data_IF_637889519091
#
_entry.id   IF_637889519091
#
_cell.length_a   1.000
_cell.length_b   1.000
_cell.length_c   1.000
_cell.angle_alpha   90.00
_cell.angle_beta   90.00
_cell.angle_gamma   90.00
#
_symmetry.space_group_name_H-M   'P 1'
#
loop_
_entity.id
_entity.type
_entity.pdbx_description
1 polymer ?
#
# COMPACT_ATOMS: atom_id res chain seq x y z
N UNK A 1 35.99 27.12 -11.71
CA UNK A 1 35.83 25.49 -12.34
C UNK A 1 34.16 25.20 -11.64
N UNK A 2 34.18 24.45 -9.93
CA UNK A 2 33.45 24.21 -9.69
C UNK A 2 31.31 24.72 -9.79
N UNK A 3 31.52 25.86 -10.21
CA UNK A 3 30.02 26.11 -10.42
C UNK A 3 29.84 25.87 -12.11
N UNK A 4 30.37 25.87 -13.29
CA UNK A 4 30.27 25.18 -14.28
C UNK A 4 29.36 23.38 -14.30
N UNK A 5 30.18 22.70 -13.64
CA UNK A 5 30.06 21.15 -13.20
C UNK A 5 28.88 20.97 -12.32
N UNK A 6 28.08 21.79 -11.67
CA UNK A 6 26.92 21.59 -10.90
C UNK A 6 25.97 22.05 -11.80
N UNK A 7 26.03 23.01 -12.92
CA UNK A 7 24.87 23.66 -13.93
C UNK A 7 24.99 22.34 -14.84
N UNK A 8 25.86 22.30 -15.42
CA UNK A 8 25.66 20.57 -15.99
C UNK A 8 25.25 19.73 -15.66
N UNK A 9 25.68 19.24 -14.81
CA UNK A 9 24.79 18.27 -13.77
C UNK A 9 23.16 18.56 -13.64
N UNK A 10 22.77 20.04 -13.36
CA UNK A 10 21.38 20.06 -13.32
C UNK A 10 20.44 20.07 -14.54
N UNK A 11 21.14 20.44 -15.76
CA UNK A 11 20.72 20.19 -17.03
C UNK A 11 20.22 18.98 -17.32
N UNK A 12 21.46 17.88 -17.41
CA UNK A 12 21.49 16.30 -17.55
C UNK A 12 20.07 15.73 -16.56
N UNK A 13 19.74 16.34 -15.63
CA UNK A 13 19.04 15.55 -14.31
C UNK A 13 17.55 16.38 -15.10
N UNK A 14 17.48 17.51 -15.85
CA UNK A 14 16.74 17.85 -16.22
C UNK A 14 15.86 17.61 -17.45
N UNK A 15 16.93 17.18 -18.80
CA UNK A 15 17.00 16.24 -19.74
C UNK A 15 16.07 14.78 -19.01
N UNK A 16 16.68 13.99 -17.81
CA UNK A 16 16.42 12.95 -17.89
C UNK A 16 14.98 12.62 -17.93
N UNK A 17 14.90 13.69 -16.91
CA UNK A 17 13.07 14.05 -16.38
C UNK A 17 12.26 14.41 -17.38
N UNK A 18 12.58 14.31 -17.98
CA UNK A 18 11.75 14.83 -19.54
C UNK A 18 11.18 13.65 -20.11
N UNK A 19 12.66 13.15 -20.62
CA UNK A 19 12.48 11.92 -20.83
C UNK A 19 12.09 10.45 -20.11
N UNK A 20 11.92 10.38 -18.51
CA UNK A 20 11.01 9.71 -17.91
C UNK A 20 9.52 9.71 -18.15
N UNK A 21 9.35 11.07 -17.82
CA UNK A 21 7.82 11.28 -18.27
C UNK A 21 6.98 10.93 -19.21
N UNK A 22 7.67 11.22 -20.52
CA UNK A 22 7.39 10.16 -21.68
C UNK A 22 7.73 9.06 -21.71
N UNK A 23 8.63 8.78 -21.29
CA UNK A 23 9.27 6.39 -21.13
C UNK A 23 7.67 6.25 -20.74
N UNK A 24 8.01 4.24 -21.67
CA UNK A 24 7.37 3.48 -21.15
C UNK A 24 7.44 3.05 -19.94
N UNK A 25 6.52 2.44 -19.58
CA UNK A 25 6.35 1.28 -17.79
C UNK A 25 8.02 0.81 -17.45
N UNK A 26 8.23 -0.49 -18.71
CA UNK A 26 9.57 -0.98 -18.73
C UNK A 26 10.55 -0.18 -18.74
N UNK A 27 10.77 0.73 -19.37
CA UNK A 27 11.95 1.67 -19.51
C UNK A 27 12.05 2.68 -17.98
N UNK A 28 10.77 2.82 -17.22
CA UNK A 28 10.83 3.28 -16.20
C UNK A 28 11.25 2.29 -15.32
N UNK A 29 10.80 1.05 -15.24
CA UNK A 29 11.30 -0.38 -14.29
C UNK A 29 12.72 -0.24 -13.99
N UNK A 30 13.23 0.00 -15.48
CA UNK A 30 14.60 -0.45 -15.79
C UNK A 30 15.36 0.55 -14.91
N UNK A 31 14.62 2.09 -15.02
CA UNK A 31 15.32 3.06 -14.73
C UNK A 31 15.78 3.10 -13.10
N UNK A 32 14.64 2.80 -13.05
CA UNK A 32 14.49 2.18 -11.28
C UNK A 32 15.32 1.60 -10.74
N UNK A 33 15.55 0.43 -10.83
CA UNK A 33 16.47 -0.72 -10.82
C UNK A 33 18.06 -0.26 -10.88
N UNK A 34 18.10 0.51 -11.79
CA UNK A 34 19.48 1.53 -11.79
C UNK A 34 20.23 2.44 -10.91
N UNK A 35 18.75 3.12 -10.76
CA UNK A 35 18.86 4.47 -9.43
C UNK A 35 18.95 3.76 -8.27
N UNK A 36 18.25 2.68 -7.95
CA UNK A 36 18.53 1.84 -6.62
C UNK A 36 20.06 1.08 -6.69
N UNK A 37 20.72 1.08 -7.54
CA UNK A 37 21.96 0.85 -7.58
C UNK A 37 23.00 2.20 -7.38
N UNK A 38 22.52 3.24 -7.61
CA UNK A 38 23.30 4.43 -7.57
C UNK A 38 23.14 4.72 -6.02
N UNK A 39 24.67 5.11 -5.60
CA UNK A 39 24.52 5.68 -3.71
C UNK A 39 24.49 6.81 -3.28
N UNK A 40 23.65 7.83 -4.17
CA UNK A 40 23.34 8.80 -3.69
C UNK A 40 21.76 9.24 -3.29
N UNK A 41 21.41 8.91 -1.76
CA UNK A 41 20.12 8.63 -1.87
C UNK A 41 18.86 10.41 -2.03
N UNK A 42 20.15 11.51 -2.19
CA UNK A 42 19.17 13.08 -2.08
C UNK A 42 19.25 12.60 -3.59
N UNK A 43 20.22 12.50 -4.49
CA UNK A 43 20.29 12.69 -6.21
C UNK A 43 18.75 11.66 -6.73
N UNK A 44 18.86 10.64 -5.94
CA UNK A 44 17.60 9.33 -6.44
C UNK A 44 15.96 10.22 -5.92
N UNK A 45 16.24 10.90 -4.90
CA UNK A 45 15.07 11.35 -4.19
C UNK A 45 14.72 12.17 -5.48
N UNK A 46 15.44 13.02 -5.67
CA UNK A 46 14.98 14.23 -6.69
C UNK A 46 14.94 14.10 -8.23
N UNK A 47 15.74 12.86 -8.45
CA UNK A 47 15.17 11.91 -10.16
C UNK A 47 13.70 11.87 -9.65
N UNK A 48 13.33 10.96 -8.59
CA UNK A 48 12.30 10.13 -8.40
C UNK A 48 10.67 11.05 -8.06
N UNK A 49 10.71 12.19 -7.05
CA UNK A 49 9.86 13.05 -7.04
C UNK A 49 8.67 13.55 -8.23
N UNK A 50 8.80 13.66 -9.20
CA UNK A 50 8.31 14.27 -9.93
C UNK A 50 7.41 12.59 -10.67
N UNK A 51 7.79 12.10 -10.05
CA UNK A 51 7.54 10.38 -10.98
C UNK A 51 6.96 9.88 -9.66
N UNK A 52 7.18 10.13 -8.72
CA UNK A 52 6.33 9.63 -7.60
C UNK A 52 4.60 9.16 -7.58
N UNK A 53 4.06 9.62 -8.05
CA UNK A 53 2.48 9.40 -8.64
C UNK A 53 2.26 7.97 -9.30
N UNK A 54 3.31 8.26 -10.43
CA UNK A 54 3.57 7.41 -11.82
C UNK A 54 3.91 5.98 -10.77
N UNK A 55 4.90 6.31 -10.46
CA UNK A 55 5.99 4.78 -9.75
C UNK A 55 4.77 4.42 -8.14
N UNK A 56 3.94 5.01 -7.66
CA UNK A 56 2.83 4.71 -7.43
C UNK A 56 1.74 3.69 -7.76
N UNK A 57 1.47 4.05 -8.90
CA UNK A 57 0.75 3.54 -9.39
C UNK A 57 1.24 1.98 -10.17
N UNK A 58 2.86 2.05 -10.74
CA UNK A 58 3.33 1.23 -11.73
C UNK A 58 3.63 0.29 -10.41
N UNK A 59 3.90 0.31 -8.82
CA UNK A 59 4.57 -0.32 -7.88
C UNK A 59 5.45 -1.28 -8.36
N UNK A 60 6.90 -1.03 -8.74
CA UNK A 60 7.58 -1.77 -9.04
C UNK A 60 7.98 -2.41 -8.11
N UNK A 61 8.93 -3.86 -8.09
CA UNK A 61 9.06 -4.78 -7.53
C UNK A 61 10.78 -3.88 -7.37
N UNK A 62 10.94 -3.32 -5.79
CA UNK A 62 12.51 -2.90 -5.52
C UNK A 62 13.23 -3.66 -5.65
N UNK A 63 15.07 -3.88 -5.38
CA UNK A 63 15.76 -4.40 -5.08
C UNK A 63 15.56 -4.65 -3.90
N UNK A 64 15.69 -5.78 -2.76
CA UNK A 64 15.75 -6.26 -1.39
C UNK A 64 16.67 -5.72 -0.94
N UNK A 65 16.92 -4.33 -0.35
CA UNK A 65 18.17 -3.91 0.46
C UNK A 65 18.13 -4.05 1.95
N UNK A 66 19.33 -4.33 2.97
CA UNK A 66 18.99 -4.19 4.19
C UNK A 66 18.08 -3.34 4.52
N UNK A 67 18.27 -1.89 4.68
CA UNK A 67 17.66 -1.19 5.39
C UNK A 67 16.20 -1.39 4.61
N UNK A 68 15.73 -1.45 3.98
CA UNK A 68 14.06 -1.68 3.12
C UNK A 68 13.57 -3.39 4.17
N UNK A 69 14.64 -4.22 4.20
CA UNK A 69 14.06 -4.99 4.75
C UNK A 69 14.05 -4.91 6.26
N UNK A 70 14.83 -4.68 7.16
CA UNK A 70 14.95 -3.81 8.57
C UNK A 70 13.39 -3.10 8.51
N UNK A 71 12.92 -2.02 7.98
CA UNK A 71 11.88 -1.02 8.01
C UNK A 71 10.60 -2.01 7.60
N UNK A 72 10.95 -2.84 6.64
CA UNK A 72 9.29 -3.22 6.04
C UNK A 72 8.05 -3.65 6.94
N UNK A 73 8.51 -3.75 8.29
CA UNK A 73 6.85 -3.89 9.38
C UNK A 73 6.46 -2.63 9.45
N UNK A 74 7.20 -1.63 9.41
CA UNK A 74 7.17 -0.53 9.56
C UNK A 74 7.01 0.50 8.41
N UNK A 75 6.98 0.24 7.19
CA UNK A 75 6.61 0.90 6.10
C UNK A 75 5.08 1.81 6.24
N UNK A 76 3.72 1.28 6.58
CA UNK A 76 3.00 1.89 6.85
C UNK A 76 2.87 3.24 7.70
N UNK A 77 4.00 2.96 9.04
CA UNK A 77 3.97 4.45 9.37
C UNK A 77 5.36 5.35 9.11
N UNK A 78 5.75 4.86 8.26
CA UNK A 78 6.78 6.03 7.79
C UNK A 78 6.99 7.33 6.92
N UNK A 79 7.04 8.07 7.78
CA UNK A 79 6.55 9.58 7.27
C UNK A 79 7.38 10.34 7.05
N UNK A 80 8.10 11.42 6.31
CA UNK A 80 8.67 12.49 6.03
C UNK A 80 8.51 13.42 7.29
N UNK A 81 9.85 13.53 7.23
CA UNK A 81 10.43 14.30 8.52
C UNK A 81 9.62 15.56 8.86
N UNK A 82 9.08 16.43 8.30
CA UNK A 82 8.16 17.64 8.35
C UNK A 82 6.85 17.74 8.95
N UNK A 83 6.05 16.16 8.47
CA UNK A 83 4.92 15.43 8.89
C UNK A 83 5.08 14.82 10.22
N UNK A 84 5.87 14.48 10.80
CA UNK A 84 5.93 13.74 11.88
C UNK A 84 6.21 14.48 13.14
N UNK A 85 5.55 14.02 14.61
CA UNK A 85 4.82 14.78 15.36
C UNK A 85 5.38 13.42 16.18
N UNK A 86 5.85 14.21 17.92
CA UNK A 86 6.33 12.72 18.90
C UNK A 86 5.29 12.36 19.30
N UNK A 87 4.34 12.74 19.52
CA UNK A 87 2.97 12.21 20.21
C UNK A 87 2.19 10.99 19.42
N UNK A 88 2.54 11.22 18.00
CA UNK A 88 2.03 10.15 17.16
C UNK A 88 2.92 9.17 16.51
N UNK A 89 1.99 7.58 16.51
CA UNK A 89 2.61 6.40 16.46
C UNK A 89 3.13 6.31 14.76
N UNK A 90 4.19 7.36 14.43
CA UNK A 90 5.01 7.25 13.25
C UNK A 90 6.32 7.36 13.15
N UNK A 91 6.90 7.20 11.97
CA UNK A 91 8.57 6.99 12.26
C UNK A 91 8.92 7.66 11.35
N UNK A 92 9.83 8.98 11.42
CA UNK A 92 10.83 9.85 10.63
C UNK A 92 11.62 9.03 10.09
N UNK A 93 11.33 9.41 8.47
CA UNK A 93 12.01 8.68 7.58
C UNK A 93 13.61 9.13 7.67
N UNK A 94 14.40 10.28 8.20
CA UNK A 94 15.81 10.43 8.70
C UNK A 94 16.05 10.18 9.65
N UNK A 95 15.11 9.03 10.58
CA UNK A 95 15.41 7.94 11.48
C UNK A 95 16.17 7.11 11.12
N UNK A 96 15.79 6.44 9.70
CA UNK A 96 15.88 4.79 9.67
C UNK A 96 17.66 5.13 9.30
N UNK A 97 18.07 5.36 8.56
CA UNK A 97 19.60 5.17 7.85
C UNK A 97 20.90 5.35 9.35
N UNK A 98 20.33 6.04 10.11
CA UNK A 98 20.88 6.12 11.42
C UNK A 98 20.86 4.61 12.19
N UNK A 99 19.69 4.04 12.19
CA UNK A 99 19.34 3.03 13.15
C UNK A 99 19.25 1.87 12.50
N UNK A 100 19.38 1.84 10.80
CA UNK A 100 20.17 0.50 10.32
C UNK A 100 21.41 0.39 10.26
N UNK A 101 22.26 1.45 9.95
CA UNK A 101 23.49 1.52 10.60
C UNK A 101 24.39 0.97 11.67
N UNK A 102 23.59 1.10 12.55
CA UNK A 102 23.70 0.65 14.20
C UNK A 102 23.41 -1.02 14.27
N UNK A 103 22.13 -1.48 13.72
CA UNK A 103 21.57 -2.48 13.53
C UNK A 103 22.83 -3.39 12.88
N UNK A 104 23.25 -2.97 11.80
CA UNK A 104 24.01 -3.51 10.91
C UNK A 104 25.47 -3.86 11.51
N UNK A 105 25.99 -2.45 12.07
CA UNK A 105 26.85 -3.57 12.67
C UNK A 105 27.17 -4.18 13.66
N UNK A 106 26.05 -4.32 14.65
CA UNK A 106 25.94 -4.95 15.64
C UNK A 106 25.80 -6.06 15.28
N UNK A 107 24.98 -6.77 14.35
CA UNK A 107 24.51 -8.37 13.81
C UNK A 107 25.52 -9.03 13.67
N UNK A 108 27.31 -8.53 13.89
CA UNK A 108 28.15 -9.74 13.75
C UNK A 108 28.24 -10.74 12.52
N UNK A 109 28.14 -11.54 12.41
CA UNK A 109 27.95 -12.89 11.66
C UNK A 109 26.72 -13.18 10.74
N UNK A 110 25.50 -12.93 11.70
CA UNK A 110 24.08 -13.08 11.59
C UNK A 110 24.06 -12.08 10.23
N UNK A 111 24.86 -11.36 9.92
CA UNK A 111 24.72 -10.49 8.75
C UNK A 111 25.14 -11.23 7.49
N UNK A 112 26.56 -11.99 7.94
CA UNK A 112 26.31 -12.69 6.33
C UNK A 112 25.58 -13.70 5.66
N UNK A 113 24.69 -14.15 6.24
CA UNK A 113 23.15 -14.64 6.42
C UNK A 113 22.24 -13.65 5.69
N UNK A 114 21.97 -12.78 6.49
CA UNK A 114 20.84 -11.48 5.52
C UNK A 114 21.40 -11.01 4.54
N UNK A 115 22.88 -11.25 4.34
CA UNK A 115 23.55 -10.24 3.45
C UNK A 115 23.08 -11.39 2.00
N UNK A 116 23.95 -12.64 2.02
CA UNK A 116 23.60 -13.73 1.34
C UNK A 116 21.99 -13.61 0.73
N UNK A 117 21.12 -14.23 1.77
CA UNK A 117 20.09 -14.45 1.55
C UNK A 117 18.71 -13.00 0.87
N UNK A 118 19.76 -11.92 0.51
CA UNK A 118 18.67 -10.78 0.02
C UNK A 118 19.40 -10.46 -1.01
N UNK A 119 20.46 -10.68 -1.80
CA UNK A 119 21.61 -10.46 -2.84
C UNK A 119 20.26 -11.15 -3.85
N UNK A 120 20.75 -10.14 -5.03
CA UNK A 120 19.61 -10.41 -6.24
C UNK A 120 18.08 -10.83 -5.83
N UNK A 121 17.59 -10.42 -4.71
CA UNK A 121 16.08 -10.47 -4.60
C UNK A 121 15.77 -9.30 -4.36
N UNK A 122 14.29 -9.33 -4.98
CA UNK A 122 13.31 -8.11 -4.70
C UNK A 122 12.37 -8.07 -3.31
N UNK A 123 11.92 -7.01 -2.87
CA UNK A 123 10.34 -6.97 -2.37
C UNK A 123 9.65 -7.56 -2.84
N UNK A 124 9.33 -8.24 -4.31
CA UNK A 124 8.53 -9.34 -4.01
C UNK A 124 8.52 -10.74 -3.85
N UNK A 125 9.52 -11.14 -3.60
CA UNK A 125 10.19 -12.66 -3.32
C UNK A 125 9.94 -12.53 -1.86
N UNK A 126 8.61 -12.56 -1.53
CA UNK A 126 7.86 -13.25 -0.14
C UNK A 126 8.79 -14.11 0.45
N UNK A 127 9.09 -15.28 -0.42
CA UNK A 127 9.84 -16.18 0.69
C UNK A 127 11.36 -15.82 1.17
N UNK A 128 12.08 -15.12 0.42
CA UNK A 128 13.30 -14.72 0.79
C UNK A 128 13.29 -13.12 1.94
N UNK A 129 12.12 -12.42 2.00
CA UNK A 129 12.23 -11.61 3.05
C UNK A 129 11.29 -12.05 4.06
N UNK A 130 10.11 -13.16 3.94
CA UNK A 130 10.27 -14.17 5.67
C UNK A 130 11.21 -14.59 5.99
N UNK A 131 12.30 -15.56 5.23
CA UNK A 131 13.36 -15.91 6.02
C UNK A 131 14.35 -15.33 6.46
N UNK A 132 14.41 -14.01 5.48
CA UNK A 132 15.61 -13.19 6.15
C UNK A 132 14.91 -12.02 7.45
N UNK A 133 13.54 -11.63 6.99
CA UNK A 133 13.16 -10.89 8.26
C UNK A 133 12.74 -11.87 9.76
N UNK A 134 12.71 -13.26 9.89
CA UNK A 134 12.42 -14.17 10.68
C UNK A 134 14.04 -13.94 11.73
N UNK A 135 15.01 -13.78 10.99
CA UNK A 135 16.05 -14.02 11.29
C UNK A 135 16.53 -12.66 11.70
N UNK A 136 16.37 -11.52 11.06
CA UNK A 136 16.63 -10.05 11.08
C UNK A 136 16.11 -9.25 12.18
N UNK A 137 14.42 -9.36 12.31
CA UNK A 137 13.61 -8.37 13.09
C UNK A 137 13.73 -8.33 14.83
N UNK A 138 13.59 -9.85 15.05
CA UNK A 138 13.41 -10.09 16.68
C UNK A 138 15.46 -9.90 17.22
N UNK A 139 16.09 -9.81 16.49
CA UNK A 139 17.74 -9.39 16.76
C UNK A 139 17.71 -7.83 16.68
N UNK A 140 17.43 -7.60 15.71
CA UNK A 140 17.60 -5.88 15.46
C UNK A 140 16.40 -4.81 16.93
N UNK A 141 15.53 -5.87 17.05
CA UNK A 141 14.88 -5.41 18.73
C UNK A 141 15.66 -5.03 20.26
N UNK A 142 15.85 -6.98 19.91
CA UNK A 142 17.51 -6.62 20.52
C UNK A 142 18.32 -5.41 21.05
N UNK A 143 19.29 -5.22 19.41
CA UNK A 143 19.82 -4.62 19.49
C UNK A 143 19.99 -3.14 19.85
N UNK A 144 18.82 -2.42 19.33
CA UNK A 144 17.90 -1.29 19.12
C UNK A 144 17.46 -1.03 20.41
N UNK A 145 17.33 -2.13 21.40
CA UNK A 145 16.87 -1.60 22.86
C UNK A 145 17.89 -0.76 24.01
N UNK A 146 18.92 -1.53 23.87
CA UNK A 146 20.67 -0.94 24.65
C UNK A 146 21.35 -0.15 23.74
N UNK A 147 21.01 0.33 22.07
CA UNK A 147 21.84 0.96 21.51
C UNK A 147 22.08 2.34 21.98
N UNK A 148 23.41 3.19 21.79
CA UNK A 148 23.53 4.69 22.00
C UNK A 148 22.95 5.46 21.13
N UNK A 149 22.65 6.36 21.46
CA UNK A 149 22.16 7.44 20.07
C UNK A 149 23.32 7.26 19.19
N UNK A 150 23.85 7.06 17.46
CA UNK A 150 24.79 7.24 16.83
C UNK A 150 25.12 8.54 16.73
N UNK A 151 26.47 9.29 16.79
CA UNK A 151 27.08 10.26 16.59
C UNK A 151 27.02 11.25 15.80
N UNK A 152 26.10 10.81 14.67
CA UNK A 152 25.59 11.35 13.66
C UNK A 152 24.01 11.69 13.54
N UNK A 153 23.50 11.37 15.02
CA UNK A 153 22.14 11.37 14.99
C UNK A 153 21.31 12.92 14.52
N UNK A 154 22.60 14.14 15.35
CA UNK A 154 22.14 15.59 15.35
C UNK A 154 22.00 15.94 13.50
N UNK A 155 22.25 14.86 12.83
CA UNK A 155 21.87 15.15 11.22
C UNK A 155 20.48 14.94 10.60
N UNK A 156 19.62 13.65 11.60
CA UNK A 156 18.30 13.75 11.47
C UNK A 156 17.48 14.83 11.67
N UNK A 157 18.09 15.71 11.96
CA UNK A 157 17.04 16.97 13.19
C UNK A 157 16.33 16.82 13.66
N UNK A 158 16.67 15.67 14.61
CA UNK A 158 15.61 15.57 15.57
C UNK A 158 16.10 15.36 16.90
N UNK A 159 15.63 16.01 18.29
CA UNK A 159 16.24 16.43 19.03
C UNK A 159 16.49 15.01 19.71
N UNK A 160 18.48 14.84 20.65
CA UNK A 160 18.89 13.85 21.26
C UNK A 160 17.95 13.01 22.05
N UNK A 161 17.31 13.61 22.84
CA UNK A 161 16.04 13.07 23.64
C UNK A 161 15.02 11.94 23.24
N UNK A 162 14.65 12.29 21.90
CA UNK A 162 14.08 11.53 21.03
C UNK A 162 14.48 10.24 21.00
N UNK A 163 15.76 10.03 20.66
CA UNK A 163 16.06 9.08 20.11
C UNK A 163 16.02 7.49 21.08
N UNK A 164 15.75 7.45 22.14
CA UNK A 164 15.99 6.62 22.90
C UNK A 164 14.71 6.23 23.10
N UNK A 165 13.61 7.08 23.23
CA UNK A 165 12.36 6.25 23.46
C UNK A 165 11.35 5.79 21.92
N UNK A 166 11.88 6.70 20.82
CA UNK A 166 11.94 6.13 19.28
C UNK A 166 12.44 4.72 19.11
N UNK A 167 13.97 4.69 19.31
CA UNK A 167 14.65 3.67 19.26
C UNK A 167 13.73 2.46 19.92
N UNK A 168 13.35 2.28 20.87
CA UNK A 168 12.63 1.43 21.86
C UNK A 168 11.21 0.51 21.52
N UNK A 169 10.60 1.90 20.90
CA UNK A 169 8.91 1.83 19.63
C UNK A 169 9.40 1.20 18.89
N UNK A 170 10.06 1.32 18.00
CA UNK A 170 10.84 0.41 16.92
C UNK A 170 11.35 -0.96 17.29
N UNK A 171 11.92 -1.00 18.39
CA UNK A 171 12.42 -2.24 18.83
C UNK A 171 11.16 -2.99 19.17
N UNK A 172 10.32 -2.62 19.86
CA UNK A 172 8.94 -3.27 20.20
C UNK A 172 8.13 -4.10 19.03
N UNK A 173 8.05 -3.06 18.05
CA UNK A 173 7.43 -3.44 16.61
C UNK A 173 8.52 -4.29 15.47
N UNK A 174 9.47 -4.56 16.05
CA UNK A 174 10.80 -5.36 15.22
C UNK A 174 10.35 -6.65 15.98
N UNK A 175 10.05 -6.75 16.53
CA UNK A 175 10.26 -7.81 17.62
C UNK A 175 9.25 -8.81 17.36
N UNK A 176 8.12 -7.86 16.87
CA UNK A 176 6.58 -9.08 16.34
C UNK A 176 6.91 -8.82 14.76
N UNK A 177 8.03 -8.41 14.29
CA UNK A 177 8.14 -8.40 12.89
C UNK A 177 7.62 -9.42 12.06
N UNK A 178 7.72 -10.93 12.06
CA UNK A 178 7.49 -11.86 11.45
C UNK A 178 5.82 -12.41 11.81
N UNK A 179 5.39 -11.88 12.58
CA UNK A 179 3.97 -12.19 12.58
C UNK A 179 3.51 -11.04 12.03
N UNK A 180 3.71 -9.75 11.82
CA UNK A 180 3.34 -8.25 11.55
C UNK A 180 3.26 -8.37 9.78
N UNK A 181 4.59 -8.93 9.58
CA UNK A 181 4.92 -9.53 7.74
C UNK A 181 3.67 -10.41 7.18
N UNK A 182 3.33 -11.65 8.48
CA UNK A 182 2.22 -12.70 7.88
C UNK A 182 0.75 -12.25 7.88
N UNK A 183 0.58 -11.41 8.96
CA UNK A 183 -0.67 -10.39 8.86
C UNK A 183 -0.71 -9.78 8.08
N UNK A 184 -0.04 -8.96 7.41
CA UNK A 184 0.38 -8.55 5.80
C UNK A 184 0.01 -9.36 4.22
N UNK A 185 0.78 -10.09 4.83
CA UNK A 185 0.74 -11.45 3.34
C UNK A 185 -0.30 -12.01 3.17
N UNK A 186 -1.23 -12.52 4.67
CA UNK A 186 -2.13 -13.16 4.32
C UNK A 186 -3.94 -12.02 4.03
N UNK A 187 -3.16 -11.06 4.10
CA UNK A 187 -4.17 -10.21 3.54
C UNK A 187 -4.13 -10.20 2.61
N UNK A 188 -2.90 -9.71 1.77
CA UNK A 188 -2.60 -9.06 0.38
C UNK A 188 -3.01 -10.69 -0.66
N UNK A 189 -3.37 -12.11 -0.14
CA UNK A 189 -3.66 -13.04 -0.72
C UNK A 189 -5.26 -13.29 -0.74
N UNK A 190 -5.94 -12.21 0.41
CA UNK A 190 -7.53 -12.30 0.40
C UNK A 190 -7.64 -13.58 1.55
N UNK A 191 -6.96 -13.64 2.56
CA UNK A 191 -7.32 -14.52 3.53
C UNK A 191 -7.89 -13.64 4.67
N UNK A 192 -9.17 -13.30 4.83
CA UNK A 192 -10.25 -12.55 5.21
C UNK A 192 -10.34 -12.83 6.70
N UNK A 193 -10.25 -14.05 7.19
CA UNK A 193 -10.66 -14.68 8.60
C UNK A 193 -9.12 -14.20 9.38
N UNK A 194 -8.60 -13.20 9.96
CA UNK A 194 -7.88 -12.56 10.74
C UNK A 194 -7.40 -14.17 11.65
N UNK A 195 -6.10 -13.95 11.22
CA UNK A 195 -5.24 -14.99 11.58
C UNK A 195 -5.14 -14.81 13.29
N UNK A 196 -6.13 -15.00 14.11
CA UNK A 196 -6.33 -15.16 15.82
C UNK A 196 -5.25 -15.43 16.04
N UNK A 197 -4.23 -16.04 15.89
CA UNK A 197 -3.23 -16.92 16.64
C UNK A 197 -2.07 -15.59 16.35
N UNK A 198 -1.63 -14.95 14.92
CA UNK A 198 -0.94 -14.37 14.47
C UNK A 198 -1.34 -12.82 15.57
N UNK A 199 -2.22 -12.66 15.27
CA UNK A 199 -2.86 -11.45 16.53
C UNK A 199 -2.59 -11.78 17.65
N UNK A 200 -2.46 -12.91 18.38
CA UNK A 200 -2.54 -13.30 19.53
C UNK A 200 -0.95 -13.26 20.13
N UNK A 201 0.21 -13.33 18.84
CA UNK A 201 1.34 -13.40 18.76
C UNK A 201 2.00 -12.00 18.72
N UNK A 202 1.09 -11.49 18.23
CA UNK A 202 1.66 -9.97 18.08
C UNK A 202 1.19 -9.47 19.46
N UNK A 203 -0.07 -9.50 20.03
CA UNK A 203 -0.33 -9.09 21.48
C UNK A 203 0.08 -9.68 22.24
N UNK A 204 1.32 -10.82 22.32
CA UNK A 204 1.62 -11.29 23.23
C UNK A 204 2.82 -10.19 23.90
N UNK A 205 2.94 -10.58 25.38
CA UNK A 205 3.93 -9.36 25.92
C UNK A 205 3.54 -7.68 25.55
N UNK A 206 2.74 -7.58 24.71
CA UNK A 206 2.40 -6.20 24.38
C UNK A 206 2.98 -5.24 25.51
N UNK A 207 1.93 -5.48 26.86
CA UNK A 207 2.56 -4.83 28.34
C UNK A 207 3.76 -4.87 28.35
N UNK A 208 4.88 -5.20 27.97
CA UNK A 208 6.28 -4.77 28.07
C UNK A 208 6.82 -3.49 27.11
N UNK A 209 6.31 -3.14 26.01
CA UNK A 209 6.20 -2.40 25.36
C UNK A 209 6.22 -1.03 25.75
N UNK A 210 6.86 0.03 25.02
CA UNK A 210 6.60 1.69 25.92
C UNK A 210 5.35 2.13 25.41
N UNK A 211 3.97 3.00 25.81
CA UNK A 211 3.32 3.59 25.65
C UNK A 211 2.87 3.97 23.62
N UNK A 212 4.58 4.50 23.19
CA UNK A 212 4.50 4.36 21.75
C UNK A 212 4.89 3.35 21.01
N UNK A 213 5.48 2.09 21.61
CA UNK A 213 5.08 1.31 21.35
C UNK A 213 4.19 0.41 20.73
N UNK A 214 3.53 0.45 22.03
CA UNK A 214 2.04 0.05 21.86
C UNK A 214 1.54 0.62 20.54
N UNK A 215 1.02 1.77 21.01
CA UNK A 215 0.43 2.76 19.65
C UNK A 215 0.72 2.69 18.07
N UNK A 216 2.08 2.26 17.96
CA UNK A 216 2.58 1.75 16.86
C UNK A 216 2.31 0.38 16.67
N UNK A 217 2.28 -0.41 17.04
CA UNK A 217 1.40 -2.18 17.02
C UNK A 217 0.51 -1.78 16.71
N UNK A 218 -0.08 -1.42 17.45
CA UNK A 218 -1.98 -0.91 17.53
C UNK A 218 -2.29 -0.67 16.02
N UNK A 219 -1.54 0.43 15.61
CA UNK A 219 -2.04 1.12 14.04
C UNK A 219 -1.44 0.45 12.84
N UNK A 220 -0.36 -0.02 13.23
CA UNK A 220 0.02 -1.24 12.09
C UNK A 220 -0.56 -2.35 12.17
N UNK A 221 -1.85 -2.91 13.36
CA UNK A 221 -2.29 -3.98 12.93
C UNK A 221 -3.80 -3.29 12.40
N UNK A 222 -4.03 -2.15 12.75
CA UNK A 222 -5.40 -1.58 12.33
C UNK A 222 -4.99 -0.91 10.72
N UNK A 223 -3.96 -0.73 10.33
CA UNK A 223 -3.64 -0.03 9.34
C UNK A 223 -3.91 -1.80 7.86
N UNK A 224 -2.93 -2.72 8.51
CA UNK A 224 -2.70 -4.24 7.88
C UNK A 224 -4.30 -4.93 7.68
N UNK A 225 -4.82 -4.89 8.90
CA UNK A 225 -5.74 -5.80 9.18
C UNK A 225 -6.85 -5.21 9.76
N UNK A 226 -7.91 -4.61 9.37
CA UNK A 226 -8.77 -3.60 9.59
C UNK A 226 -9.60 -4.33 10.58
N UNK A 227 -10.09 -5.49 10.26
CA UNK A 227 -11.01 -6.75 10.80
C UNK A 227 -10.25 -6.80 12.54
N UNK A 228 -8.71 -7.31 12.63
CA UNK A 228 -8.32 -7.10 13.99
C UNK A 228 -8.69 -5.76 15.36
N UNK A 229 -9.48 -5.17 14.82
CA UNK A 229 -9.79 -4.17 15.40
C UNK A 229 -11.48 -4.86 16.60
N UNK A 230 -11.87 -5.48 16.41
CA UNK A 230 -12.39 -6.35 17.55
C UNK A 230 -11.83 -7.24 18.28
N UNK A 231 -10.78 -7.86 17.72
CA UNK A 231 -10.32 -8.77 18.30
C UNK A 231 -8.98 -8.28 19.36
N UNK A 232 -8.02 -7.27 19.27
CA UNK A 232 -7.52 -6.05 19.65
C UNK A 232 -8.28 -5.91 21.13
N UNK A 233 -9.63 -5.31 20.90
CA UNK A 233 -10.49 -5.26 21.97
C UNK A 233 -11.06 -6.10 22.81
N UNK A 234 -11.61 -7.64 22.01
CA UNK A 234 -11.45 -8.52 22.91
C UNK A 234 -10.44 -8.99 23.97
N UNK A 235 -9.53 -8.67 23.30
CA UNK A 235 -7.60 -9.12 24.24
C UNK A 235 -7.82 -8.12 25.56
N UNK A 236 -8.05 -6.81 25.29
CA UNK A 236 -8.49 -5.75 26.30
C UNK A 236 -8.95 -5.95 27.47
N UNK A 237 -10.45 -6.61 27.07
CA UNK A 237 -11.30 -6.80 27.86
C UNK A 237 -11.32 -8.20 28.52
N UNK A 238 -10.29 -9.18 28.00
CA UNK A 238 -10.06 -10.46 28.59
C UNK A 238 -8.63 -10.29 29.79
N UNK A 239 -7.85 -8.96 29.81
CA UNK A 239 -6.68 -9.51 29.94
C UNK A 239 -6.89 -9.00 31.67
N UNK A 240 -6.43 -10.33 32.66
CA UNK A 240 -6.52 -9.86 33.96
C UNK A 240 -5.37 -8.70 34.54
N UNK A 241 -5.06 -8.59 33.83
CA UNK A 241 -3.70 -6.91 34.47
C UNK A 241 -4.67 -5.68 33.84
N UNK A 242 -5.18 -5.17 34.68
CA UNK A 242 -5.92 -3.59 34.53
C UNK A 242 -5.22 -2.66 34.02
N UNK A 243 -3.92 -2.51 34.18
CA UNK A 243 -3.38 -1.29 33.80
C UNK A 243 -2.42 -1.62 32.77
N UNK A 244 -1.70 -2.51 32.26
CA UNK A 244 -1.75 -3.25 30.82
C UNK A 244 -2.87 -2.55 29.99
N UNK A 245 -4.17 -3.10 30.20
CA UNK A 245 -5.24 -2.99 29.51
C UNK A 245 -5.74 -1.63 29.08
N UNK A 246 -5.85 -1.08 29.94
CA UNK A 246 -5.85 0.88 29.65
C UNK A 246 -4.89 1.31 28.68
N UNK A 247 -3.73 0.69 28.89
CA UNK A 247 -2.57 1.65 27.79
C UNK A 247 -2.68 0.95 26.52
N UNK A 248 -3.12 -0.49 26.12
CA UNK A 248 -3.30 -1.32 24.86
C UNK A 248 -4.85 -0.34 24.26
N UNK A 249 -5.34 -0.31 25.06
CA UNK A 249 -7.03 0.54 24.98
C UNK A 249 -6.73 2.00 24.23
N UNK A 250 -5.90 2.77 24.97
CA UNK A 250 -5.62 3.90 24.76
C UNK A 250 -5.13 4.17 23.46
N UNK A 251 -3.69 2.89 23.12
CA UNK A 251 -3.36 3.44 21.81
C UNK A 251 -4.36 2.52 20.76
N UNK A 252 -5.28 1.69 21.20
CA UNK A 252 -5.59 1.02 19.90
C UNK A 252 -7.03 2.80 19.54
N UNK A 253 -7.54 3.21 20.43
CA UNK A 253 -8.38 4.31 20.43
C UNK A 253 -7.80 5.72 19.72
N UNK A 254 -6.06 6.03 20.22
CA UNK A 254 -5.12 6.66 19.44
C UNK A 254 -5.02 6.64 17.94
N UNK A 255 -4.85 4.86 17.84
CA UNK A 255 -4.75 4.37 16.47
C UNK A 255 -5.56 4.81 15.33
N UNK A 256 -7.00 4.64 15.87
CA UNK A 256 -8.33 4.57 15.40
C UNK A 256 -8.47 5.94 14.91
N UNK A 257 -8.60 6.82 15.90
CA UNK A 257 -8.56 8.23 15.79
C UNK A 257 -7.86 8.72 14.65
N UNK A 258 -6.71 8.53 14.41
CA UNK A 258 -5.51 9.03 13.63
C UNK A 258 -6.30 8.50 12.09
N UNK A 259 -6.26 7.20 12.00
CA UNK A 259 -6.71 7.10 11.00
C UNK A 259 -8.25 7.39 10.04
N UNK A 260 -8.68 7.75 11.00
CA UNK A 260 -9.95 8.52 10.87
C UNK A 260 -9.72 10.39 10.40
N UNK A 261 -9.03 10.96 11.13
CA UNK A 261 -7.87 11.88 11.09
C UNK A 261 -7.22 12.13 9.55
N UNK A 262 -7.13 10.91 9.37
CA UNK A 262 -6.17 11.04 8.01
C UNK A 262 -7.11 10.50 6.85
N UNK A 263 -8.13 9.92 6.99
CA UNK A 263 -9.13 9.66 6.44
C UNK A 263 -9.94 11.37 5.74
N UNK A 264 -9.83 11.69 6.82
CA UNK A 264 -10.96 13.61 6.89
C UNK A 264 -9.87 14.36 6.06
N UNK A 265 -8.39 14.45 6.03
CA UNK A 265 -7.73 15.27 5.13
C UNK A 265 -7.73 15.04 3.56
N UNK A 266 -8.23 16.12 2.89
CA UNK A 266 -8.38 16.43 1.51
C UNK A 266 -7.30 16.12 0.40
N UNK A 267 -5.96 16.03 1.08
CA UNK A 267 -4.53 15.38 0.01
C UNK A 267 -4.58 14.11 1.06
N UNK A 268 -5.42 13.24 1.77
CA UNK A 268 -5.16 12.10 2.37
C UNK A 268 -5.77 10.61 1.41
N UNK A 269 -6.61 10.27 1.31
CA UNK A 269 -6.98 9.06 1.63
C UNK A 269 -7.31 8.50 -0.56
N UNK A 270 -8.55 9.68 -0.10
CA UNK A 270 -9.33 9.98 -1.67
C UNK A 270 -8.49 10.21 -2.95
N UNK A 271 -7.34 11.07 -2.27
CA UNK A 271 -6.44 11.25 -3.89
C UNK A 271 -5.58 10.11 -4.16
N UNK A 272 -5.18 9.31 -2.87
CA UNK A 272 -4.93 7.85 -3.27
C UNK A 272 -5.85 6.76 -4.37
N UNK A 273 -6.81 6.86 -3.81
CA UNK A 273 -7.45 5.78 -4.81
C UNK A 273 -7.62 6.55 -6.03
N UNK A 274 -7.76 7.70 -6.36
CA UNK A 274 -7.85 8.66 -7.56
C UNK A 274 -6.26 7.87 -8.49
N UNK A 275 -5.53 8.22 -7.80
CA UNK A 275 -4.10 7.95 -8.47
C UNK A 275 -3.74 6.86 -8.24
N UNK A 276 -3.92 5.68 -7.43
CA UNK A 276 -3.33 3.80 -7.54
C UNK A 276 -3.52 3.86 -9.01
N UNK A 277 -2.77 2.69 -9.53
CA UNK A 277 -2.84 1.68 -10.20
C UNK A 277 -4.42 0.39 -9.80
N UNK A 278 -5.62 0.33 -11.10
CA UNK A 278 -6.50 -0.08 -11.40
C UNK A 278 -6.35 -1.01 -10.01
N UNK A 279 -5.82 -2.15 -10.98
CA UNK A 279 -5.62 -3.56 -9.98
C UNK A 279 -5.82 -3.45 -7.80
N UNK A 280 -4.79 -2.29 -8.16
CA UNK A 280 -4.84 -1.57 -6.37
C UNK A 280 -6.12 -1.16 -6.01
N UNK A 281 -6.90 -0.48 -6.74
CA UNK A 281 -8.09 0.18 -6.18
C UNK A 281 -9.01 -0.89 -5.36
N UNK A 282 -9.48 -1.53 -6.05
CA UNK A 282 -10.29 -2.54 -4.90
C UNK A 282 -10.22 -3.37 -3.96
N UNK A 283 -8.67 -3.72 -3.85
CA UNK A 283 -8.38 -3.95 -2.19
C UNK A 283 -8.17 -2.85 -1.41
N UNK A 284 -7.27 -1.74 -1.87
CA UNK A 284 -7.71 -0.61 -0.71
C UNK A 284 -8.95 -0.13 -0.44
N UNK A 285 -10.17 0.19 -1.80
CA UNK A 285 -11.28 0.06 -1.09
C UNK A 285 -12.16 -0.63 0.32
N UNK A 286 -11.58 -1.88 -0.15
CA UNK A 286 -12.21 -3.08 0.18
C UNK A 286 -11.33 -2.65 1.91
N UNK A 287 -10.24 -2.33 2.23
CA UNK A 287 -9.52 -1.94 3.25
C UNK A 287 -10.38 -1.36 4.10
N UNK A 288 -10.64 0.25 3.64
CA UNK A 288 -11.04 1.43 4.40
C UNK A 288 -12.51 1.19 4.85
N UNK A 289 -13.46 -0.06 3.60
CA UNK A 289 -14.14 0.51 3.72
C UNK A 289 -14.93 -0.88 5.29
N UNK A 290 -13.98 -1.66 5.07
CA UNK A 290 -13.91 -3.04 6.27
C UNK A 290 -13.57 -2.05 7.34
N UNK A 291 -12.20 -1.36 7.57
CA UNK A 291 -12.02 -0.55 9.02
C UNK A 291 -13.27 0.23 9.28
N UNK A 292 -14.45 1.00 8.37
CA UNK A 292 -15.35 1.74 8.84
C UNK A 292 -16.24 0.92 9.25
N UNK A 293 -16.71 -0.08 8.94
CA UNK A 293 -17.69 -0.86 9.58
C UNK A 293 -17.75 -1.55 10.84
N UNK A 294 -15.70 -1.60 10.89
CA UNK A 294 -15.68 -2.31 12.28
C UNK A 294 -15.50 -1.50 13.64
N UNK A 295 -15.16 0.26 13.04
CA UNK A 295 -15.79 1.37 13.40
C UNK A 295 -16.80 1.71 13.66
N UNK A 296 -17.82 1.29 12.68
CA UNK A 296 -19.48 1.54 13.16
C UNK A 296 -20.04 0.44 14.03
N UNK A 297 -19.60 -0.38 13.66
CA UNK A 297 -20.03 -1.82 14.78
C UNK A 297 -19.35 -1.60 16.65
N UNK A 298 -18.86 -1.05 16.41
CA UNK A 298 -18.06 -0.48 17.47
C UNK A 298 -19.36 0.76 18.73
N UNK A 299 -19.52 0.26 19.87
CA UNK A 299 -20.39 1.26 20.54
C UNK A 299 -19.58 2.19 21.03
N UNK A 300 -18.02 2.25 21.42
CA UNK A 300 -17.09 3.41 21.53
C UNK A 300 -16.87 4.34 20.67
N UNK A 301 -17.74 4.53 19.31
CA UNK A 301 -18.24 5.17 18.08
C UNK A 301 -19.00 5.58 18.04
N UNK A 302 -20.26 5.37 18.52
CA UNK A 302 -21.19 5.60 18.45
C UNK A 302 -21.34 7.28 17.88
N UNK A 303 -20.32 8.45 18.96
CA UNK A 303 -20.37 9.92 18.27
C UNK A 303 -19.42 10.09 17.08
N UNK A 304 -19.10 9.12 16.18
CA UNK A 304 -18.19 9.53 15.62
C UNK A 304 -19.30 9.03 14.20
N UNK A 305 -20.85 8.49 14.31
CA UNK A 305 -21.60 8.27 12.72
C UNK A 305 -21.66 9.23 11.95
N UNK A 306 -21.34 10.64 12.06
CA UNK A 306 -21.50 11.60 11.01
C UNK A 306 -20.57 12.08 10.36
N UNK A 307 -19.24 11.87 11.07
CA UNK A 307 -17.44 11.39 10.96
C UNK A 307 -17.50 10.55 9.77
N UNK A 308 -18.02 9.36 10.33
CA UNK A 308 -17.95 8.30 9.31
C UNK A 308 -18.76 8.22 7.93
N UNK A 309 -19.68 8.79 8.11
CA UNK A 309 -20.81 9.13 6.68
C UNK A 309 -19.86 10.12 5.77
N UNK A 310 -19.42 10.95 6.52
CA UNK A 310 -18.87 12.05 5.48
C UNK A 310 -17.47 11.27 4.55
N UNK A 311 -16.75 10.05 5.67
CA UNK A 311 -15.85 9.62 5.15
C UNK A 311 -16.37 9.01 4.36
N UNK A 312 -17.58 8.07 4.39
CA UNK A 312 -17.84 7.13 3.31
C UNK A 312 -18.20 7.84 2.05
N UNK A 313 -18.94 9.28 2.08
CA UNK A 313 -19.18 9.93 0.52
C UNK A 313 -18.12 10.25 0.29
N UNK A 314 -16.89 10.70 1.24
CA UNK A 314 -15.37 10.76 -0.05
C UNK A 314 -15.23 10.26 -0.49
N UNK A 315 -15.21 8.90 0.12
CA UNK A 315 -14.70 7.11 -0.31
C UNK A 315 -15.67 7.16 -1.95
N UNK A 316 -17.08 7.05 -1.70
CA UNK A 316 -17.69 6.63 -2.57
C UNK A 316 -17.30 8.22 -4.06
N UNK A 317 -16.85 8.93 -3.96
CA UNK A 317 -16.93 10.15 -4.86
C UNK A 317 -14.98 9.88 -5.32
N UNK A 318 -14.45 9.29 -4.52
CA UNK A 318 -12.97 9.16 -5.06
C UNK A 318 -13.14 7.67 -5.67
N UNK A 319 -13.85 7.09 -5.35
CA UNK A 319 -14.18 5.36 -6.26
C UNK A 319 -15.03 5.60 -7.84
N UNK A 320 -15.58 6.67 -7.73
CA UNK A 320 -16.36 6.84 -8.68
C UNK A 320 -15.45 7.89 -9.76
N UNK A 321 -14.79 8.44 -9.58
CA UNK A 321 -13.59 9.42 -10.14
C UNK A 321 -12.70 8.18 -10.87
N UNK A 322 -12.26 7.31 -9.95
CA UNK A 322 -10.95 6.22 -10.72
C UNK A 322 -11.69 5.50 -11.33
N UNK A 323 -12.88 4.99 -10.89
CA UNK A 323 -13.78 4.00 -11.88
C UNK A 323 -13.98 4.68 -13.66
N UNK A 324 -14.13 6.05 -13.14
CA UNK A 324 -14.32 6.50 -14.66
C UNK A 324 -13.33 6.42 -15.40
N UNK A 325 -11.98 7.42 -14.68
CA UNK A 325 -10.99 7.35 -15.47
C UNK A 325 -10.26 6.29 -15.67
N UNK A 326 -10.24 5.07 -14.91
CA UNK A 326 -9.62 3.98 -15.59
C UNK A 326 -10.64 3.26 -16.95
N UNK A 327 -12.22 3.49 -16.58
CA UNK A 327 -12.94 2.97 -17.76
C UNK A 327 -12.28 3.96 -19.23
N UNK A 328 -12.42 5.09 -18.98
CA UNK A 328 -12.03 6.06 -20.33
C UNK A 328 -10.75 5.68 -21.00
N UNK A 329 -9.59 6.35 -19.66
CA UNK A 329 -8.48 5.24 -20.12
C UNK A 329 -7.72 4.29 -20.97
N UNK A 330 -8.35 3.55 -20.09
CA UNK A 330 -7.41 1.96 -19.72
C UNK A 330 -8.43 0.79 -20.65
N UNK A 331 -9.68 1.56 -21.55
CA UNK A 331 -10.50 0.60 -21.59
C UNK A 331 -10.99 1.19 -23.27
N UNK A 332 -12.04 2.03 -23.08
CA UNK A 332 -13.10 2.47 -24.36
C UNK A 332 -11.82 3.99 -25.00
N UNK A 333 -10.99 4.59 -24.59
CA UNK A 333 -9.99 5.17 -26.02
C UNK A 333 -9.34 4.22 -26.57
N UNK A 334 -8.44 3.08 -26.06
CA UNK A 334 -7.56 2.24 -26.49
C UNK A 334 -8.61 1.54 -27.41
N UNK A 335 -10.12 1.16 -27.29
CA UNK A 335 -11.00 0.27 -28.26
C UNK A 335 -11.45 1.49 -29.51
N UNK A 336 -11.68 3.14 -29.28
CA UNK A 336 -11.77 3.72 -30.27
C UNK A 336 -10.56 4.01 -31.20
N UNK A 337 -9.21 4.21 -30.64
CA UNK A 337 -8.25 4.46 -31.57
C UNK A 337 -8.08 3.40 -31.84
N UNK A 338 -8.17 2.14 -31.90
CA UNK A 338 -7.76 0.62 -32.53
C UNK A 338 -7.59 1.60 -33.77
N UNK A 339 -6.91 1.12 -35.04
CA UNK A 339 -6.75 1.40 -36.58
C UNK A 339 -7.24 0.27 -37.14
N UNK A 340 -7.52 -1.14 -36.09
CA UNK A 340 -7.90 -2.47 -36.85
C UNK A 340 -8.16 -3.40 -35.77
N UNK A 341 -8.16 -4.46 -36.05
CA UNK A 341 -8.35 -5.30 -35.00
C UNK A 341 -7.53 -5.70 -34.25
N UNK A 342 -7.67 -5.91 -32.65
CA UNK A 342 -7.32 -5.90 -31.99
C UNK A 342 -5.89 -7.17 -31.75
N UNK A 343 -4.98 -7.41 -31.20
CA UNK A 343 -4.05 -8.46 -31.16
C UNK A 343 -4.12 -8.91 -29.85
N UNK A 344 -3.58 -10.47 -29.75
CA UNK A 344 -3.63 -10.78 -28.42
C UNK A 344 -3.03 -10.32 -27.15
N UNK A 345 -2.23 -9.27 -27.10
CA UNK A 345 -1.75 -8.75 -26.01
C UNK A 345 -2.38 -7.10 -26.15
N UNK A 346 -3.48 -6.36 -26.70
CA UNK A 346 -4.15 -5.55 -26.39
C UNK A 346 -5.45 -6.24 -25.98
N UNK A 347 -5.54 -7.77 -26.59
CA UNK A 347 -6.95 -8.43 -25.47
C UNK A 347 -6.84 -8.68 -24.53
N UNK A 348 -5.60 -8.60 -23.91
CA UNK A 348 -5.19 -9.88 -22.92
C UNK A 348 -5.24 -8.45 -21.71
N UNK A 349 -4.70 -6.81 -22.24
CA UNK A 349 -4.47 -5.74 -21.11
C UNK A 349 -6.37 -5.58 -20.90
N UNK A 350 -7.02 -5.42 -21.96
CA UNK A 350 -8.10 -4.69 -22.11
C UNK A 350 -9.38 -6.06 -20.76
N UNK A 351 -9.04 -7.08 -21.19
CA UNK A 351 -9.64 -7.92 -19.99
C UNK A 351 -9.03 -8.14 -18.61
N UNK A 352 -8.03 -7.44 -18.64
CA UNK A 352 -7.31 -7.50 -17.15
C UNK A 352 -7.93 -5.91 -16.48
N UNK A 353 -8.12 -5.09 -17.25
CA UNK A 353 -8.44 -3.56 -17.16
C UNK A 353 -9.88 -3.66 -16.74
N UNK A 354 -10.58 -4.90 -17.34
CA UNK A 354 -11.91 -4.98 -17.28
C UNK A 354 -12.44 -5.59 -16.13
N UNK A 355 -11.34 -6.69 -15.40
CA UNK A 355 -11.36 -7.52 -14.48
C UNK A 355 -11.01 -6.65 -13.53
N UNK A 356 -10.19 -5.54 -13.43
CA UNK A 356 -9.99 -4.30 -11.95
C UNK A 356 -10.95 -3.65 -12.16
N UNK A 357 -11.88 -3.09 -12.87
CA UNK A 357 -12.60 -2.20 -12.97
C UNK A 357 -14.22 -3.02 -11.98
N UNK A 358 -13.95 -4.70 -12.49
CA UNK A 358 -14.99 -4.89 -12.10
C UNK A 358 -14.72 -5.46 -10.56
N UNK A 359 -13.79 -5.41 -9.93
CA UNK A 359 -13.15 -5.38 -8.61
C UNK A 359 -13.09 -4.20 -7.71
N UNK A 360 -12.99 -3.18 -8.31
CA UNK A 360 -13.15 -1.90 -7.96
C UNK A 360 -14.82 -1.72 -7.58
N UNK A 361 -15.28 -2.17 -8.50
CA UNK A 361 -16.86 -1.61 -8.69
C UNK A 361 -17.45 -2.71 -7.25
N UNK A 362 -16.67 -3.42 -7.10
CA UNK A 362 -17.58 -4.78 -6.11
C UNK A 362 -17.52 -3.97 -4.37
N UNK A 363 -16.55 -4.03 -4.53
CA UNK A 363 -15.94 -2.91 -3.64
C UNK A 363 -17.03 -2.13 -3.08
N UNK A 364 -16.47 -0.80 -4.23
CA UNK A 364 -17.26 0.64 -3.83
C UNK A 364 -18.69 0.05 -3.97
N UNK A 365 -19.57 -0.35 -3.97
CA UNK A 365 -21.28 -0.99 -3.91
C UNK A 365 -21.05 -1.02 -2.62
N UNK A 366 -20.72 -1.24 -1.96
CA UNK A 366 -20.34 -1.55 -0.29
C UNK A 366 -20.44 -0.13 0.50
N UNK A 367 -19.96 1.03 -0.19
CA UNK A 367 -19.92 2.52 -0.12
C UNK A 367 -20.88 2.98 -0.39
N UNK A 368 -21.58 3.27 -1.47
CA UNK A 368 -22.76 3.78 -1.81
C UNK A 368 -22.39 3.43 -4.01
N UNK A 369 -23.67 4.20 -4.34
CA UNK A 369 -22.93 4.77 -5.47
C UNK A 369 -23.65 3.57 -6.73
N UNK A 370 -24.27 2.64 -6.72
CA UNK A 370 -24.69 1.39 -7.11
C UNK A 370 -25.43 1.70 -9.04
N UNK A 371 -26.05 2.10 -8.82
CA UNK A 371 -26.56 2.92 -10.34
C UNK A 371 -25.67 4.04 -11.04
N UNK A 372 -24.89 4.48 -10.40
CA UNK A 372 -23.85 5.35 -11.70
C UNK A 372 -22.74 3.75 -12.19
N UNK A 373 -22.48 2.91 -11.07
CA UNK A 373 -21.51 1.94 -12.00
C UNK A 373 -22.39 1.24 -12.87
N UNK A 374 -23.88 0.83 -12.52
CA UNK A 374 -24.49 0.57 -13.54
C UNK A 374 -24.36 0.91 -15.08
N UNK A 375 -24.41 2.18 -14.42
CA UNK A 375 -24.59 3.08 -16.08
C UNK A 375 -23.40 3.08 -17.06
N UNK A 376 -22.25 2.93 -16.16
CA UNK A 376 -20.94 3.59 -16.70
C UNK A 376 -20.48 1.91 -17.35
N UNK A 377 -21.12 0.68 -16.42
CA UNK A 377 -20.82 -0.80 -17.14
C UNK A 377 -21.66 -1.08 -18.28
N UNK A 378 -23.06 -0.67 -18.27
CA UNK A 378 -23.45 -0.40 -19.76
C UNK A 378 -22.82 0.23 -20.63
N UNK A 379 -22.55 1.60 -20.71
CA UNK A 379 -21.94 2.33 -21.59
C UNK A 379 -20.44 1.42 -21.67
N UNK A 380 -19.72 0.95 -21.30
CA UNK A 380 -18.52 -0.37 -21.62
C UNK A 380 -18.95 -1.26 -22.45
N UNK A 381 -20.14 -1.65 -22.29
CA UNK A 381 -20.67 -2.90 -22.95
C UNK A 381 -20.89 -2.23 -24.25
N UNK A 382 -21.74 -1.47 -24.30
CA UNK A 382 -22.53 -0.63 -25.41
C UNK A 382 -21.36 -0.54 -26.64
N UNK A 383 -19.64 0.25 -25.86
CA UNK A 383 -19.04 0.97 -26.56
C UNK A 383 -18.00 -0.76 -27.27
N UNK A 384 -17.84 -1.55 -26.29
CA UNK A 384 -17.68 -2.88 -26.87
C UNK A 384 -17.93 -3.85 -27.86
N UNK A 385 -19.52 -3.33 -28.27
CA UNK A 385 -19.97 -3.97 -29.19
C UNK A 385 -20.34 -3.26 -30.23
N UNK A 386 -19.98 -1.87 -30.11
CA UNK A 386 -19.58 -1.06 -31.51
C UNK A 386 -18.28 -1.10 -32.32
N UNK A 387 -17.25 -1.45 -31.00
CA UNK A 387 -16.00 -1.67 -31.41
C UNK A 387 -15.81 -2.79 -32.08
N UNK A 388 -16.67 -3.94 -31.87
CA UNK A 388 -17.03 -5.90 -32.90
C UNK A 388 -17.70 -5.35 -33.87
N UNK A 389 -18.70 -4.20 -33.38
CA UNK A 389 -19.43 -3.88 -35.27
C UNK A 389 -18.64 -3.32 -36.46
N UNK A 390 -17.60 -2.73 -35.81
CA UNK A 390 -16.36 -2.13 -36.52
C UNK A 390 -15.28 -3.07 -37.09
N UNK A 391 -15.27 -3.98 -36.59
CA UNK A 391 -14.29 -5.08 -36.86
C UNK A 391 -13.14 -5.08 -35.95
N UNK A 392 -13.16 -4.51 -35.06
CA UNK A 392 -11.90 -4.23 -34.36
C UNK A 392 -12.00 -5.52 -32.76
N UNK A 393 -13.01 -6.01 -32.58
CA UNK A 393 -13.00 -7.09 -32.31
C UNK A 393 -13.59 -8.26 -32.91
N UNK A 394 -12.64 -9.82 -32.76
CA UNK A 394 -13.31 -11.27 -33.38
C UNK A 394 -14.82 -11.49 -32.18
N UNK A 395 -15.73 -11.90 -32.57
CA UNK A 395 -16.76 -12.38 -31.82
C UNK A 395 -16.22 -13.24 -30.24
N UNK A 396 -15.32 -13.60 -30.58
CA UNK A 396 -14.36 -14.25 -29.03
C UNK A 396 -14.36 -13.40 -28.35
N UNK A 397 -13.41 -12.45 -28.31
CA UNK A 397 -12.77 -11.32 -28.00
C UNK A 397 -14.10 -10.56 -27.51
N UNK A 398 -14.78 -10.34 -27.90
CA UNK A 398 -16.31 -9.48 -27.62
C UNK A 398 -16.65 -9.88 -26.77
N UNK A 399 -17.56 -11.35 -27.00
CA UNK A 399 -18.14 -12.42 -25.68
C UNK A 399 -17.87 -12.52 -24.58
N UNK A 400 -16.37 -12.32 -24.64
CA UNK A 400 -14.91 -12.61 -23.15
C UNK A 400 -15.31 -10.90 -22.61
N UNK A 401 -15.41 -10.34 -23.22
CA UNK A 401 -15.13 -8.93 -22.22
C UNK A 401 -16.52 -8.93 -22.00
N UNK A 402 -17.60 -9.16 -22.80
CA UNK A 402 -19.04 -8.63 -22.01
C UNK A 402 -19.27 -9.44 -21.01
N UNK A 403 -18.21 -10.63 -21.14
CA UNK A 403 -18.87 -11.62 -20.00
C UNK A 403 -18.02 -11.19 -18.66
N UNK A 404 -17.30 -10.40 -18.89
CA UNK A 404 -16.33 -9.91 -17.71
C UNK A 404 -16.98 -8.49 -17.11
N UNK A 405 -17.46 -7.12 -18.30
CA UNK A 405 -18.28 -6.49 -17.48
C UNK A 405 -19.70 -6.67 -17.25
N UNK A 406 -20.67 -7.75 -18.01
CA UNK A 406 -21.82 -7.63 -17.67
C UNK A 406 -22.40 -8.64 -16.97
N UNK A 407 -21.18 -10.03 -16.76
CA UNK A 407 -21.72 -11.35 -16.67
C UNK A 407 -21.99 -12.36 -17.74
N UNK A 408 -21.42 -13.86 -16.97
CA UNK A 408 -21.95 -14.69 -17.69
C UNK A 408 -23.30 -15.22 -18.92
N UNK A 409 -24.04 -14.06 -17.67
CA UNK A 409 -25.95 -14.57 -18.46
C UNK A 409 -25.94 -13.60 -20.03
N UNK A 410 -25.53 -12.78 -19.73
CA UNK A 410 -25.21 -11.79 -20.97
C UNK A 410 -24.33 -11.81 -21.90
N UNK A 411 -23.36 -12.76 -21.41
CA UNK A 411 -22.69 -13.20 -22.55
C UNK A 411 -23.02 -13.97 -23.54
N UNK A 412 -23.80 -15.07 -23.00
CA UNK A 412 -24.73 -16.68 -23.27
C UNK A 412 -25.84 -16.07 -24.07
N UNK A 413 -27.01 -15.11 -24.17
CA UNK A 413 -27.72 -14.55 -24.39
C UNK A 413 -26.82 -14.01 -25.91
N UNK A 414 -25.92 -13.07 -25.33
CA UNK A 414 -25.56 -12.51 -26.97
C UNK A 414 -24.80 -14.07 -27.67
N UNK A 415 -24.50 -14.95 -27.43
CA UNK A 415 -23.56 -15.81 -27.74
C UNK A 415 -25.15 -16.32 -28.88
N UNK A 416 -26.07 -16.45 -28.17
CA UNK A 416 -27.62 -17.84 -28.95
C UNK A 416 -27.95 -16.72 -29.73
N UNK A 417 -28.24 -15.30 -29.40
CA UNK A 417 -28.82 -14.27 -30.50
C UNK A 417 -27.86 -14.35 -32.13
N UNK A 418 -26.94 -15.19 -32.37
CA UNK A 418 -25.83 -14.72 -32.87
C UNK A 418 -25.92 -16.13 -33.52
N UNK A 419 -26.11 -17.55 -32.83
CA UNK A 419 -25.99 -18.50 -33.58
C UNK A 419 -27.57 -18.67 -33.63
N UNK A 420 -28.73 -18.76 -33.15
CA UNK A 420 -30.08 -18.51 -33.68
C UNK A 420 -30.05 -17.77 -34.94
N UNK A 421 -29.52 -16.87 -35.06
CA UNK A 421 -29.96 -15.96 -36.91
C UNK A 421 -30.09 -17.18 -37.93
N UNK A 422 -29.32 -18.57 -37.78
CA UNK A 422 -28.95 -19.12 -39.23
C UNK A 422 -29.80 -19.95 -39.70
#
# INVERSE_FOLDING_TARGET
MQNKSLKAVQADVRALRQDLHAADDEKIRRVIAVLDEVADPRVNQAILDPLRSRLASLNPSRPLQFSRLLFMPLDPLIVPAPQWRPDEPSVPRTALMPLARIVRAALGSERIFIDRTIAGRSTGDTQAVALAGEALWPRAAEILADAPAPADWAETGLAPKVYQPLAQAIGAVLRRGPHLYQLRRDHDVGIQDGNEQAIDAILQGITLASEQGCALIARLVLVQSPHAAPLLRRFVSSGQDQGGGRMVREAIDRGTEEMLSAMEDEAGFASEIQTIALANAGPQVRRIVTFLREVENDPGFAADRPRLHAIRQKLDDACQARFSNGLNAELLAPLAEAPGPIGGAGQTRMESCSRDLRALETEARKVGGAARYDRLLQEATDAVMAAAAAGTLTPVRRLRLIEILAGAEAAAELYEKENGRG
#
